data_IF_168682906035
#
_entry.id   IF_168682906035
#
_cell.length_a   1.000
_cell.length_b   1.000
_cell.length_c   1.000
_cell.angle_alpha   90.00
_cell.angle_beta   90.00
_cell.angle_gamma   90.00
#
_symmetry.space_group_name_H-M   'P 1'
#
loop_
_entity.id
_entity.type
_entity.pdbx_description
1 polymer ?
#
# COMPACT_ATOMS: atom_id res chain seq x y z
N UNK A 1 5.22 19.78 16.71
CA UNK A 1 4.98 18.09 16.16
C UNK A 1 4.89 17.87 14.53
N UNK A 2 4.79 18.89 13.70
CA UNK A 2 4.90 18.70 11.88
C UNK A 2 6.10 18.60 11.36
N UNK A 3 7.18 20.00 12.01
CA UNK A 3 8.47 19.68 12.14
C UNK A 3 9.36 18.59 12.22
N UNK A 4 8.98 17.91 13.57
CA UNK A 4 9.78 16.78 14.17
C UNK A 4 9.44 15.53 12.92
N UNK A 5 8.44 15.66 12.45
CA UNK A 5 7.63 14.60 11.59
C UNK A 5 7.82 14.66 10.07
N UNK A 6 7.82 15.77 9.17
CA UNK A 6 8.00 16.03 8.02
C UNK A 6 9.45 16.95 7.97
N UNK A 7 10.06 17.30 9.25
CA UNK A 7 11.37 17.95 8.53
C UNK A 7 12.33 17.82 7.53
N UNK A 8 12.53 15.57 7.25
CA UNK A 8 13.27 15.01 6.40
C UNK A 8 12.84 15.39 4.89
N UNK A 9 11.11 15.39 5.17
CA UNK A 9 10.47 15.20 3.63
C UNK A 9 10.59 17.00 3.01
N UNK A 10 11.01 17.90 4.19
CA UNK A 10 11.23 19.08 3.72
C UNK A 10 12.35 19.21 3.02
N UNK A 11 13.49 18.95 4.14
CA UNK A 11 14.77 19.02 4.00
C UNK A 11 15.17 18.42 2.10
N UNK A 12 14.86 16.96 2.09
CA UNK A 12 14.71 16.71 0.86
C UNK A 12 14.68 17.00 -0.39
N UNK A 13 12.99 17.95 -0.28
CA UNK A 13 12.74 18.87 -1.15
C UNK A 13 13.16 19.71 -1.60
N UNK A 14 13.88 20.82 -0.95
CA UNK A 14 14.43 21.30 -0.81
C UNK A 14 15.96 21.38 -1.82
N UNK A 15 16.33 20.27 -1.59
CA UNK A 15 17.79 19.92 -1.45
C UNK A 15 17.79 19.27 -3.03
N UNK A 16 16.03 18.39 -3.09
CA UNK A 16 15.77 17.76 -4.93
C UNK A 16 15.55 18.91 -6.10
N UNK A 17 14.69 19.89 -5.21
CA UNK A 17 14.53 21.22 -6.35
C UNK A 17 15.39 22.08 -6.46
N UNK A 18 16.31 22.05 -5.78
CA UNK A 18 17.86 22.82 -5.92
C UNK A 18 18.22 22.05 -6.73
N UNK A 19 18.80 20.57 -6.53
CA UNK A 19 19.10 19.74 -7.71
C UNK A 19 18.79 19.82 -8.69
N UNK A 20 17.64 19.65 -8.96
CA UNK A 20 16.91 19.69 -10.43
C UNK A 20 16.87 21.26 -11.01
N UNK A 21 17.23 22.15 -10.58
CA UNK A 21 17.72 23.50 -11.17
C UNK A 21 18.94 23.58 -11.64
N UNK A 22 20.07 22.82 -10.95
CA UNK A 22 21.21 22.41 -11.12
C UNK A 22 21.17 21.37 -12.53
N UNK A 23 20.20 20.72 -12.24
CA UNK A 23 20.82 19.37 -14.46
C UNK A 23 20.11 20.17 -14.90
N UNK A 24 18.97 20.81 -14.97
CA UNK A 24 17.84 21.27 -16.28
C UNK A 24 17.37 22.67 -16.15
N UNK A 25 17.61 23.40 -15.01
CA UNK A 25 17.25 24.75 -14.52
C UNK A 25 16.06 24.56 -14.32
N UNK A 26 14.79 25.81 -14.76
CA UNK A 26 13.79 26.46 -14.30
C UNK A 26 12.62 25.25 -14.67
N UNK A 27 12.97 24.49 -15.76
CA UNK A 27 12.00 23.44 -16.48
C UNK A 27 11.96 22.44 -15.84
N UNK A 28 13.54 21.67 -15.09
CA UNK A 28 13.48 20.59 -14.63
C UNK A 28 12.92 20.94 -13.22
N UNK A 29 12.99 22.28 -12.49
CA UNK A 29 12.37 22.47 -11.06
C UNK A 29 11.23 22.63 -11.12
N UNK A 30 10.13 22.76 -12.52
CA UNK A 30 9.06 22.28 -12.69
C UNK A 30 8.86 21.49 -12.57
N UNK A 31 8.99 20.36 -13.42
CA UNK A 31 9.12 18.88 -13.30
C UNK A 31 8.83 18.00 -12.30
N UNK A 32 9.93 18.24 -11.40
CA UNK A 32 9.88 18.03 -10.14
C UNK A 32 9.20 17.88 -8.99
N UNK A 33 9.02 19.37 -9.39
CA UNK A 33 7.48 20.06 -8.29
C UNK A 33 5.99 19.15 -8.48
N UNK A 34 5.80 19.18 -9.96
CA UNK A 34 4.76 18.34 -10.80
C UNK A 34 4.68 16.87 -10.13
N UNK A 35 5.77 16.38 -10.89
CA UNK A 35 6.10 15.04 -9.61
C UNK A 35 5.65 14.50 -8.50
N UNK A 36 6.34 15.37 -7.65
CA UNK A 36 6.14 15.07 -6.53
C UNK A 36 5.12 15.47 -5.76
N UNK A 37 4.34 16.51 -6.27
CA UNK A 37 2.84 16.61 -5.93
C UNK A 37 2.01 15.43 -5.76
N UNK A 38 2.38 15.43 -7.67
CA UNK A 38 1.29 14.12 -8.03
C UNK A 38 1.30 12.65 -7.29
N UNK A 39 2.48 12.52 -7.21
CA UNK A 39 2.99 11.40 -6.06
C UNK A 39 2.34 11.36 -4.62
N UNK A 40 2.54 12.74 -4.23
CA UNK A 40 1.75 13.09 -2.86
C UNK A 40 0.00 12.46 -2.82
N UNK A 41 -0.45 12.77 -4.03
CA UNK A 41 -1.59 12.75 -3.99
C UNK A 41 -2.13 11.40 -4.42
N UNK A 42 -1.44 10.99 -5.30
CA UNK A 42 -1.44 9.20 -5.73
C UNK A 42 -1.36 8.48 -4.71
N UNK A 43 -0.17 8.84 -4.36
CA UNK A 43 -0.40 7.09 -2.21
C UNK A 43 -0.67 7.85 -1.47
N UNK A 44 -1.44 8.47 -1.08
CA UNK A 44 -2.06 8.96 0.46
C UNK A 44 -2.76 7.71 0.60
N UNK A 45 -3.42 7.14 -0.64
CA UNK A 45 -4.05 5.66 0.64
C UNK A 45 -2.94 5.00 0.90
N UNK A 46 -1.50 4.65 0.27
CA UNK A 46 -0.73 4.08 0.74
C UNK A 46 -0.59 4.78 2.35
N UNK A 47 -0.56 5.56 2.64
CA UNK A 47 0.05 6.18 3.84
C UNK A 47 -1.09 5.76 4.76
N UNK A 48 -2.22 5.61 4.42
CA UNK A 48 -3.19 5.04 5.22
C UNK A 48 -3.44 3.57 5.58
N UNK A 49 -3.13 2.75 4.46
CA UNK A 49 -3.26 1.31 4.58
C UNK A 49 -1.48 0.79 5.29
N UNK A 50 -0.33 1.34 4.96
CA UNK A 50 1.05 1.29 6.02
C UNK A 50 0.85 1.80 7.16
N UNK A 51 -0.04 2.46 7.50
CA UNK A 51 -0.45 2.92 8.67
C UNK A 51 -0.98 1.65 9.44
N UNK A 52 -1.94 1.03 8.97
CA UNK A 52 -2.42 -0.12 9.53
C UNK A 52 -2.00 -0.72 9.88
N UNK A 53 -1.00 -1.73 8.72
CA UNK A 53 0.01 -2.62 9.03
C UNK A 53 1.11 -2.14 10.19
N UNK A 54 1.81 -0.90 10.16
CA UNK A 54 2.87 0.02 10.81
C UNK A 54 2.35 -0.17 12.40
N UNK A 55 1.33 0.22 12.95
CA UNK A 55 0.79 -0.03 13.92
C UNK A 55 0.88 -0.88 14.41
N UNK A 56 1.30 -2.49 14.06
CA UNK A 56 1.61 -3.58 14.97
C UNK A 56 2.16 -3.67 15.33
N UNK A 57 3.27 -3.04 14.19
CA UNK A 57 4.96 -3.40 14.91
C UNK A 57 5.77 -2.88 15.89
N UNK A 58 6.56 -3.30 16.37
CA UNK A 58 7.24 -2.73 17.74
C UNK A 58 8.06 -1.18 16.83
N UNK A 59 8.61 -0.44 17.72
CA UNK A 59 9.21 0.65 17.85
C UNK A 59 10.02 0.34 16.77
N UNK A 60 11.08 -0.74 17.13
CA UNK A 60 12.24 -0.64 16.37
C UNK A 60 12.24 -1.09 14.64
N UNK A 61 10.90 -1.57 14.55
CA UNK A 61 10.90 -2.28 12.75
C UNK A 61 10.01 -0.86 12.42
N UNK A 62 9.21 -0.44 13.18
CA UNK A 62 8.52 1.09 13.08
C UNK A 62 10.12 1.78 12.23
N UNK A 63 11.18 2.06 13.17
CA UNK A 63 12.70 3.10 12.29
C UNK A 63 12.90 2.52 11.50
N UNK A 64 12.82 1.01 11.20
CA UNK A 64 13.81 0.50 10.05
C UNK A 64 12.90 1.01 8.91
N UNK A 65 11.15 0.81 8.71
CA UNK A 65 10.62 1.26 7.52
C UNK A 65 10.53 2.22 7.45
N UNK A 66 11.25 3.75 8.93
CA UNK A 66 11.04 4.78 7.82
C UNK A 66 12.82 5.32 7.59
N UNK A 67 13.49 3.96 7.95
CA UNK A 67 15.14 4.46 7.08
C UNK A 67 14.92 3.27 5.93
N UNK A 68 15.33 2.26 6.44
CA UNK A 68 15.72 1.12 5.27
C UNK A 68 14.74 1.00 3.91
N UNK A 69 13.11 1.06 4.60
CA UNK A 69 11.93 1.09 3.96
C UNK A 69 11.85 2.69 2.85
N UNK A 70 12.25 3.71 3.23
CA UNK A 70 12.48 5.06 2.66
C UNK A 70 13.48 4.69 1.68
N UNK A 71 14.23 4.34 2.07
CA UNK A 71 15.40 3.68 0.87
C UNK A 71 15.47 2.80 -0.22
N UNK A 72 14.40 1.47 0.18
CA UNK A 72 13.79 0.53 -1.12
C UNK A 72 12.76 1.59 -1.55
N UNK A 73 12.10 2.27 -0.87
CA UNK A 73 10.89 2.93 -1.51
C UNK A 73 11.21 4.08 -2.65
N UNK A 74 12.33 4.65 -2.44
CA UNK A 74 13.09 5.81 -3.27
C UNK A 74 13.82 5.55 -4.04
N UNK A 75 14.38 4.65 -4.06
CA UNK A 75 16.18 4.31 -4.96
C UNK A 75 15.21 2.59 -5.77
N UNK A 76 14.64 1.82 -4.74
CA UNK A 76 14.79 0.00 -5.09
C UNK A 76 13.26 0.83 -5.84
N UNK A 77 12.67 0.62 -5.56
CA UNK A 77 10.74 1.40 -6.42
C UNK A 77 11.02 2.06 -7.47
N UNK A 78 11.62 2.72 -7.43
CA UNK A 78 11.28 3.74 -8.19
C UNK A 78 13.12 4.27 -9.55
N UNK A 79 14.06 3.65 -9.35
CA UNK A 79 15.17 3.17 -9.80
C UNK A 79 15.11 1.75 -10.33
N UNK A 80 15.57 0.72 -9.55
CA UNK A 80 16.13 -0.11 -9.23
C UNK A 80 15.27 -1.17 -10.04
N UNK A 81 13.90 -0.73 -9.29
CA UNK A 81 12.91 -1.72 -10.17
C UNK A 81 12.52 -2.05 -11.41
N UNK A 82 12.20 -0.64 -12.16
CA UNK A 82 11.92 -0.52 -13.44
C UNK A 82 13.17 -1.12 -14.11
N UNK A 83 14.19 -0.42 -13.59
CA UNK A 83 15.37 -1.30 -14.56
C UNK A 83 15.64 -3.15 -14.46
N UNK A 84 15.42 -3.18 -13.27
CA UNK A 84 15.31 -5.18 -13.21
C UNK A 84 13.98 -5.29 -14.49
N UNK A 85 13.30 -5.06 -14.10
CA UNK A 85 12.39 -5.43 -14.94
C UNK A 85 12.25 -5.38 -16.40
N UNK A 86 12.95 -4.06 -16.56
CA UNK A 86 13.24 -4.17 -18.41
C UNK A 86 14.51 -4.92 -18.48
N UNK A 87 15.34 -5.32 -17.70
CA UNK A 87 16.77 -6.08 -17.75
C UNK A 87 16.00 -7.71 -18.46
N UNK A 88 14.79 -8.16 -17.29
CA UNK A 88 14.12 -9.53 -17.46
C UNK A 88 13.42 -9.47 -18.73
N UNK A 89 12.40 -8.40 -19.14
CA UNK A 89 11.59 -8.34 -20.24
C UNK A 89 12.39 -8.25 -21.29
N UNK A 90 13.24 -7.63 -21.49
CA UNK A 90 14.27 -7.76 -23.10
C UNK A 90 15.49 -8.33 -22.60
N UNK A 91 15.38 -9.07 -21.68
CA UNK A 91 16.45 -10.70 -21.61
C UNK A 91 18.08 -9.84 -22.07
N UNK A 92 18.46 -8.22 -21.11
CA UNK A 92 19.70 -7.87 -21.51
C UNK A 92 19.85 -7.48 -19.59
N UNK A 93 21.50 -7.90 -19.61
CA UNK A 93 22.07 -7.03 -18.22
C UNK A 93 21.54 -6.23 -18.24
N UNK A 94 21.36 -5.90 -16.44
CA UNK A 94 21.29 -5.38 -15.42
C UNK A 94 21.94 -3.63 -16.35
N UNK A 95 23.20 -3.98 -16.36
CA UNK A 95 24.24 -2.78 -16.52
C UNK A 95 24.16 -2.57 -17.90
N UNK A 96 23.44 -3.39 -18.59
CA UNK A 96 23.17 -3.05 -19.81
C UNK A 96 22.04 -1.40 -20.22
N UNK A 97 20.67 -2.06 -18.95
CA UNK A 97 19.34 -2.05 -18.78
C UNK A 97 19.32 -0.39 -18.14
N UNK A 98 20.61 -0.31 -17.39
CA UNK A 98 21.11 1.01 -16.91
C UNK A 98 21.40 1.96 -17.78
N UNK A 99 22.22 1.06 -18.96
CA UNK A 99 22.86 2.37 -19.74
C UNK A 99 21.88 2.95 -20.84
N UNK A 100 20.87 1.51 -20.73
CA UNK A 100 19.86 2.02 -21.80
C UNK A 100 18.59 3.38 -21.23
N UNK A 101 18.69 3.71 -19.95
CA UNK A 101 17.68 3.95 -18.65
C UNK A 101 18.63 5.65 -19.09
N UNK A 102 19.62 5.83 -19.07
CA UNK A 102 20.62 6.81 -18.99
C UNK A 102 20.99 7.48 -20.38
N UNK A 103 21.13 6.55 -21.23
CA UNK A 103 21.05 7.09 -22.26
C UNK A 103 20.51 7.33 -23.74
N UNK A 104 19.48 6.39 -23.63
CA UNK A 104 18.01 6.00 -24.80
C UNK A 104 17.02 5.99 -24.09
N UNK A 105 16.48 6.75 -23.60
CA UNK A 105 15.37 7.31 -22.55
C UNK A 105 14.00 6.85 -23.14
N UNK A 106 14.05 7.04 -24.50
CA UNK A 106 12.55 6.71 -25.34
C UNK A 106 12.59 4.93 -25.59
N UNK A 107 13.78 4.37 -25.89
CA UNK A 107 13.20 3.07 -25.93
C UNK A 107 13.63 2.22 -24.29
N UNK A 108 13.73 2.93 -23.15
CA UNK A 108 14.16 3.11 -22.14
C UNK A 108 12.24 2.72 -21.77
N UNK A 109 11.77 3.77 -21.86
CA UNK A 109 10.36 4.02 -21.90
C UNK A 109 9.30 2.88 -22.58
N UNK A 110 9.91 2.59 -23.66
CA UNK A 110 8.79 1.42 -24.08
C UNK A 110 9.04 0.38 -24.07
N UNK A 111 10.15 -0.22 -23.27
CA UNK A 111 10.97 -1.75 -22.79
C UNK A 111 9.45 -1.45 -21.26
N UNK A 112 9.38 -0.46 -20.42
CA UNK A 112 9.20 -0.47 -18.90
C UNK A 112 7.02 -0.46 -19.33
N UNK A 113 6.33 0.45 -20.40
CA UNK A 113 5.35 0.09 -20.68
C UNK A 113 5.09 -1.10 -21.57
N UNK A 114 5.93 -1.67 -22.12
CA UNK A 114 5.34 -3.14 -23.11
C UNK A 114 5.75 -4.21 -21.81
N UNK A 115 6.40 -4.19 -20.46
CA UNK A 115 6.28 -4.90 -19.26
C UNK A 115 5.21 -4.24 -18.40
N UNK A 116 4.04 -3.16 -18.59
CA UNK A 116 2.87 -2.78 -17.99
C UNK A 116 1.86 -4.35 -17.69
N UNK A 117 1.75 -4.76 -18.40
CA UNK A 117 0.66 -5.69 -18.57
C UNK A 117 0.98 -7.14 -17.30
N UNK A 118 2.27 -7.21 -17.44
CA UNK A 118 2.92 -8.24 -16.24
C UNK A 118 2.48 -7.63 -14.89
N UNK A 119 3.14 -6.49 -15.01
CA UNK A 119 3.31 -5.65 -13.45
C UNK A 119 1.78 -5.54 -12.89
N UNK A 120 1.19 -4.39 -13.71
CA UNK A 120 -0.53 -4.84 -13.64
C UNK A 120 -1.01 -5.99 -12.83
N UNK A 121 -0.64 -7.20 -13.67
CA UNK A 121 -1.05 -8.83 -13.22
C UNK A 121 -0.47 -9.05 -11.97
N UNK A 122 0.73 -9.13 -11.65
CA UNK A 122 1.22 -8.85 -10.49
C UNK A 122 1.35 -8.35 -9.51
N UNK A 123 0.64 -7.45 -9.31
CA UNK A 123 0.17 -5.95 -8.62
C UNK A 123 -0.84 -6.54 -7.91
N UNK A 124 -2.23 -6.26 -9.15
CA UNK A 124 -3.27 -6.16 -9.12
C UNK A 124 -3.94 -7.86 -8.48
N UNK A 125 -3.37 -8.81 -8.86
CA UNK A 125 -3.60 -9.80 -7.98
C UNK A 125 -3.05 -9.76 -6.66
N UNK A 126 -2.07 -9.44 -6.27
CA UNK A 126 -1.56 -9.18 -4.94
C UNK A 126 -2.74 -8.50 -3.81
N UNK A 127 -2.99 -7.32 -4.66
CA UNK A 127 -3.98 -5.96 -3.63
C UNK A 127 -5.31 -6.96 -3.74
N UNK A 128 -5.40 -7.55 -5.26
CA UNK A 128 -6.99 -8.44 -4.57
C UNK A 128 -7.20 -8.99 -3.53
N UNK A 129 -5.87 -10.08 -3.53
CA UNK A 129 -6.29 -10.77 -2.21
C UNK A 129 -5.98 -10.14 -1.59
N UNK A 130 -5.79 -8.56 -1.14
CA UNK A 130 -5.17 -7.97 0.61
C UNK A 130 -7.34 -7.81 0.28
N UNK A 131 -7.65 -7.28 -0.62
CA UNK A 131 -9.12 -6.67 -0.60
C UNK A 131 -10.18 -8.18 -0.02
N UNK A 132 -10.19 -8.84 -0.83
CA UNK A 132 -10.68 -9.96 -0.92
C UNK A 132 -10.87 -10.54 0.97
N UNK A 133 -9.19 -10.89 1.56
CA UNK A 133 -9.33 -11.50 2.43
C UNK A 133 -9.91 -10.39 3.21
N UNK A 134 -9.60 -8.96 3.28
CA UNK A 134 -10.38 -7.95 4.57
C UNK A 134 -11.75 -7.98 4.37
N UNK A 135 -12.58 -8.74 3.63
CA UNK A 135 -13.81 -7.99 2.93
C UNK A 135 -14.90 -9.48 3.59
N UNK A 136 -14.11 -10.76 3.28
CA UNK A 136 -14.45 -11.89 3.92
C UNK A 136 -14.35 -11.76 5.15
N UNK A 137 -13.28 -11.71 6.40
CA UNK A 137 -13.23 -11.76 7.34
C UNK A 137 -14.59 -10.77 8.33
N UNK A 138 -15.07 -11.61 9.42
CA UNK A 138 -15.91 -11.10 9.86
C UNK A 138 -15.24 -10.38 11.48
N UNK A 139 -15.68 -9.23 11.08
CA UNK A 139 -15.59 -7.90 12.37
C UNK A 139 -16.28 -7.36 12.80
N UNK A 140 -16.37 -6.66 14.08
CA UNK A 140 -17.51 -6.51 15.04
C UNK A 140 -17.31 -4.96 14.65
N UNK A 141 -16.53 -4.32 14.00
CA UNK A 141 -16.90 -3.14 13.49
C UNK A 141 -16.89 -3.40 11.54
N UNK A 142 -18.26 -2.72 11.02
CA UNK A 142 -18.90 -2.70 10.10
C UNK A 142 -19.37 -1.51 9.20
N UNK A 143 -18.19 -0.58 8.63
CA UNK A 143 -18.66 0.38 7.61
C UNK A 143 -20.17 0.55 6.42
N UNK A 144 -19.59 -0.60 5.81
CA UNK A 144 -20.98 -0.97 4.70
C UNK A 144 -21.25 -2.25 4.71
N UNK A 145 -22.32 -2.11 6.30
CA UNK A 145 -23.00 -3.24 6.22
C UNK A 145 -23.56 -4.00 5.71
N UNK A 146 -24.47 -3.46 4.64
CA UNK A 146 -25.39 -4.26 3.65
C UNK A 146 -24.10 -5.16 2.48
N UNK A 147 -22.93 -4.25 2.39
CA UNK A 147 -21.87 -5.72 1.63
C UNK A 147 -21.33 -6.72 2.42
N UNK A 148 -20.62 -5.95 3.60
CA UNK A 148 -19.63 -6.31 4.45
C UNK A 148 -20.46 -8.26 5.19
N UNK A 149 -21.84 -7.49 5.78
CA UNK A 149 -22.18 -8.64 6.54
C UNK A 149 -22.69 -9.94 5.14
N UNK A 150 -23.11 -9.51 4.15
CA UNK A 150 -23.11 -11.20 3.01
C UNK A 150 -22.06 -11.68 2.99
N UNK A 151 -20.68 -10.98 2.69
CA UNK A 151 -19.52 -11.01 2.04
C UNK A 151 -18.76 -11.94 3.45
N UNK A 152 -18.94 -11.33 4.68
CA UNK A 152 -18.44 -11.87 5.55
C UNK A 152 -19.41 -13.49 6.27
N UNK A 153 -20.16 -13.49 5.72
CA UNK A 153 -20.91 -15.23 5.88
C UNK A 153 -20.58 -16.34 5.16
N UNK A 154 -19.73 -15.53 3.44
CA UNK A 154 -19.29 -16.20 2.56
C UNK A 154 -18.02 -16.86 2.81
N UNK A 155 -17.37 -15.70 3.39
CA UNK A 155 -16.05 -16.19 4.27
C UNK A 155 -15.42 -17.36 4.93
N UNK A 156 -16.93 -17.94 5.55
CA UNK A 156 -16.92 -18.91 6.20
C UNK A 156 -16.26 -20.49 5.12
N UNK A 157 -16.24 -20.01 3.89
CA UNK A 157 -15.73 -21.20 2.74
C UNK A 157 -14.53 -21.26 2.73
N UNK A 158 -13.32 -21.78 3.14
CA UNK A 158 -12.43 -21.96 2.59
C UNK A 158 -11.66 -21.68 1.42
N UNK A 159 -10.83 -21.03 1.54
CA UNK A 159 -9.85 -20.50 0.13
C UNK A 159 -10.74 -19.69 -1.07
N UNK A 160 -11.69 -19.24 -0.47
CA UNK A 160 -12.84 -18.44 -1.11
C UNK A 160 -12.09 -17.05 -1.98
N UNK A 161 -11.40 -16.18 -1.05
CA UNK A 161 -10.73 -15.37 -2.03
C UNK A 161 -9.85 -15.68 -2.83
N UNK A 162 -8.74 -16.97 -2.92
CA UNK A 162 -8.36 -17.52 -3.59
C UNK A 162 -8.84 -18.05 -5.07
N UNK A 163 -10.19 -18.74 -4.62
CA UNK A 163 -11.09 -18.96 -5.56
C UNK A 163 -11.28 -17.96 -6.80
N UNK A 164 -11.77 -16.68 -6.14
CA UNK A 164 -12.47 -15.79 -6.54
C UNK A 164 -11.19 -15.08 -7.77
N UNK A 165 -9.86 -14.83 -7.20
CA UNK A 165 -8.94 -14.29 -7.39
C UNK A 165 -8.47 -15.23 -8.51
N UNK A 166 -8.21 -16.32 -8.72
CA UNK A 166 -8.03 -17.12 -9.84
C UNK A 166 -8.91 -17.33 -11.19
N UNK A 167 -10.63 -16.26 -10.74
CA UNK A 167 -11.40 -16.63 -11.46
C UNK A 167 -11.25 -15.61 -12.32
N UNK A 168 -11.05 -14.64 -11.81
CA UNK A 168 -10.38 -13.05 -12.05
C UNK A 168 -9.74 -13.04 -12.91
N UNK A 169 -8.03 -13.78 -12.67
CA UNK A 169 -6.88 -13.81 -13.57
C UNK A 169 -7.52 -14.84 -14.85
N UNK A 170 -8.04 -15.71 -14.76
CA UNK A 170 -8.83 -16.41 -15.69
C UNK A 170 -9.17 -15.16 -16.80
N UNK A 171 -9.90 -14.72 -16.55
CA UNK A 171 -10.87 -13.58 -17.39
C UNK A 171 -9.76 -12.48 -17.62
N UNK A 172 -9.05 -12.22 -16.40
CA UNK A 172 -8.26 -11.15 -17.43
C UNK A 172 -8.03 -11.84 -18.03
N UNK A 173 -6.64 -12.32 -18.01
CA UNK A 173 -5.98 -13.28 -18.98
C UNK A 173 -6.40 -14.09 -20.35
N UNK A 174 -7.50 -14.01 -20.42
CA UNK A 174 -8.78 -14.35 -21.54
C UNK A 174 -9.44 -13.28 -22.65
N UNK A 175 -9.79 -12.13 -21.31
CA UNK A 175 -10.46 -11.11 -22.41
C UNK A 175 -9.58 -9.93 -22.16
N UNK A 176 -8.97 -9.15 -21.02
CA UNK A 176 -8.19 -7.40 -21.22
C UNK A 176 -6.38 -8.01 -21.80
N UNK A 177 -5.95 -9.28 -21.46
CA UNK A 177 -4.97 -9.95 -21.94
C UNK A 177 -5.02 -10.10 -23.36
N UNK A 178 -5.82 -10.44 -24.42
CA UNK A 178 -5.55 -10.72 -25.26
C UNK A 178 -5.68 -9.81 -26.30
N UNK A 179 -5.89 -8.32 -25.59
CA UNK A 179 -5.92 -7.27 -26.36
C UNK A 179 -4.86 -6.28 -25.49
N UNK A 180 -3.90 -6.43 -25.07
CA UNK A 180 -2.91 -5.88 -23.81
C UNK A 180 -2.87 -4.67 -24.89
N UNK A 181 -2.72 -3.44 -24.17
CA UNK A 181 -2.37 -2.02 -24.85
C UNK A 181 -0.33 -2.50 -24.86
N UNK A 182 0.03 -1.72 -26.09
CA UNK A 182 1.36 -1.44 -25.94
C UNK A 182 1.83 -0.22 -26.88
N UNK A 183 2.62 -0.04 -26.51
CA UNK A 183 3.27 1.57 -26.73
C UNK A 183 3.42 1.55 -28.50
N UNK A 184 2.63 2.65 -28.49
CA UNK A 184 2.43 3.53 -30.12
C UNK A 184 0.77 2.41 -30.36
N UNK A 185 0.36 2.62 -29.47
CA UNK A 185 -1.43 2.27 -29.85
C UNK A 185 -1.31 0.32 -30.33
N UNK A 186 -0.62 -0.26 -30.43
CA UNK A 186 -0.48 -1.51 -30.64
C UNK A 186 -1.46 -2.73 -29.47
N UNK A 187 -2.21 -3.30 -30.16
CA UNK A 187 -2.36 -4.51 -29.13
C UNK A 187 -1.94 -5.29 -29.29
N UNK A 188 -1.21 -6.41 -28.54
CA UNK A 188 -0.52 -7.87 -28.33
C UNK A 188 -1.15 -8.87 -27.46
N UNK A 189 -1.05 -9.92 -27.77
CA UNK A 189 -1.61 -11.01 -26.61
C UNK A 189 -0.44 -11.16 -26.02
N UNK A 190 -1.15 -11.04 -24.73
CA UNK A 190 0.07 -11.30 -23.34
C UNK A 190 -0.73 -11.92 -22.36
N UNK A 191 -1.71 -12.77 -22.76
CA UNK A 191 -2.48 -13.48 -21.85
C UNK A 191 -1.19 -14.42 -20.85
N UNK A 192 -0.25 -14.98 -21.68
CA UNK A 192 0.33 -16.13 -20.72
C UNK A 192 1.32 -15.09 -19.75
N UNK A 193 1.36 -14.66 -20.09
CA UNK A 193 2.62 -13.07 -19.32
C UNK A 193 1.96 -12.60 -17.93
N UNK A 194 0.79 -12.51 -18.48
CA UNK A 194 -0.30 -12.07 -17.73
C UNK A 194 -0.74 -12.87 -16.82
N UNK A 195 -1.20 -14.26 -17.21
CA UNK A 195 -1.43 -15.70 -16.39
C UNK A 195 -0.24 -15.64 -14.88
N UNK A 196 1.41 -15.48 -15.86
CA UNK A 196 2.35 -16.53 -15.19
C UNK A 196 2.39 -15.22 -14.01
N UNK A 197 2.52 -13.78 -14.29
CA UNK A 197 2.71 -12.90 -13.42
C UNK A 197 1.55 -12.65 -12.52
N UNK A 198 0.19 -12.80 -12.87
CA UNK A 198 -1.16 -12.61 -11.41
C UNK A 198 -0.61 -13.95 -11.28
N UNK A 199 -0.26 -15.27 -10.99
CA UNK A 199 0.03 -16.37 -10.32
C UNK A 199 1.37 -16.11 -9.35
N UNK A 200 1.94 -15.57 -10.05
CA UNK A 200 3.41 -15.21 -8.95
C UNK A 200 2.73 -14.00 -7.60
N UNK A 201 2.23 -12.94 -8.53
CA UNK A 201 1.02 -11.97 -7.32
C UNK A 201 0.79 -12.91 -5.96
N UNK A 202 -0.07 -13.76 -6.25
CA UNK A 202 -0.99 -14.83 -5.45
C UNK A 202 -0.06 -15.38 -4.71
N UNK A 203 0.95 -16.30 -5.54
CA UNK A 203 1.95 -17.16 -4.81
C UNK A 203 3.03 -15.81 -3.30
N UNK A 204 3.28 -15.16 -3.58
CA UNK A 204 3.70 -13.69 -3.35
C UNK A 204 3.07 -13.17 -1.91
N UNK A 205 1.34 -13.12 -2.09
CA UNK A 205 0.48 -12.62 -1.50
C UNK A 205 0.67 -14.03 -0.30
N UNK A 206 0.22 -15.27 -0.58
CA UNK A 206 0.23 -16.25 -0.08
C UNK A 206 1.45 -16.41 0.96
N UNK A 207 2.73 -16.61 -0.03
CA UNK A 207 3.67 -16.80 1.62
C UNK A 207 4.32 -15.56 2.48
N UNK A 208 4.25 -14.68 2.24
CA UNK A 208 4.39 -13.15 2.24
C UNK A 208 3.31 -12.85 3.61
N UNK A 209 2.12 -13.19 3.69
CA UNK A 209 0.49 -12.93 4.51
C UNK A 209 0.78 -13.86 5.51
N UNK A 210 0.89 -15.32 4.21
CA UNK A 210 0.71 -16.59 5.02
C UNK A 210 1.97 -16.44 6.40
N UNK A 211 2.92 -16.40 5.95
CA UNK A 211 4.34 -16.30 6.86
C UNK A 211 3.67 -14.98 7.69
N UNK A 212 3.90 -13.80 7.73
CA UNK A 212 3.22 -13.35 8.25
C UNK A 212 2.39 -13.33 9.72
N UNK A 213 1.17 -13.99 9.23
CA UNK A 213 0.00 -14.62 10.04
C UNK A 213 0.76 -15.90 11.05
N UNK A 214 1.37 -16.94 10.66
CA UNK A 214 1.97 -17.81 10.81
C UNK A 214 2.92 -17.35 12.44
N UNK A 215 3.25 -16.24 12.72
CA UNK A 215 4.27 -15.79 13.58
C UNK A 215 3.50 -14.74 14.13
N UNK A 216 2.09 -14.17 13.47
CA UNK A 216 1.67 -13.73 14.72
C UNK A 216 0.86 -14.80 15.38
N UNK A 217 0.28 -15.15 15.38
CA UNK A 217 -0.50 -16.66 16.07
C UNK A 217 0.46 -17.13 17.23
N UNK A 218 2.13 -17.57 16.53
CA UNK A 218 2.62 -18.01 17.70
C UNK A 218 3.20 -17.14 18.69
N UNK A 219 2.97 -15.26 18.47
CA UNK A 219 3.33 -14.83 19.60
C UNK A 219 2.25 -14.12 20.45
N UNK A 220 0.79 -14.54 19.40
CA UNK A 220 -0.14 -14.37 21.21
C UNK A 220 -0.61 -16.04 22.04
N UNK A 221 0.14 -17.12 21.07
CA UNK A 221 0.12 -17.88 22.00
C UNK A 221 1.27 -18.85 22.86
N UNK A 222 2.44 -17.65 22.63
CA UNK A 222 3.61 -17.72 23.74
C UNK A 222 3.27 -16.21 24.88
N UNK A 223 2.42 -15.19 24.66
CA UNK A 223 1.70 -14.32 25.09
C UNK A 223 1.39 -14.82 26.38
N UNK A 224 -0.06 -15.63 25.50
CA UNK A 224 -0.98 -16.17 26.37
C UNK A 224 -0.44 -17.28 27.27
N UNK A 225 0.64 -18.13 27.03
CA UNK A 225 1.48 -18.67 27.95
C UNK A 225 2.44 -18.12 28.78
N UNK A 226 3.09 -17.51 28.66
CA UNK A 226 3.56 -16.59 29.50
C UNK A 226 2.36 -16.02 30.50
N UNK A 227 1.42 -15.47 30.05
CA UNK A 227 0.57 -14.83 31.38
C UNK A 227 -0.52 -16.05 32.40
N UNK A 228 -0.40 -17.03 31.52
CA UNK A 228 -0.34 -18.25 32.50
C UNK A 228 0.51 -18.98 33.45
N UNK A 229 2.03 -19.02 32.86
CA UNK A 229 2.62 -19.01 33.55
C UNK A 229 3.11 -17.97 34.51
N UNK A 230 3.12 -17.17 34.04
CA UNK A 230 3.20 -15.61 35.22
C UNK A 230 2.02 -15.40 36.13
N UNK A 231 0.88 -16.16 36.07
CA UNK A 231 0.11 -16.16 37.30
C UNK A 231 0.41 -17.59 38.08
N UNK A 232 1.07 -18.28 37.74
CA UNK A 232 1.65 -19.68 38.66
C UNK A 232 3.02 -19.77 38.29
N UNK A 233 3.72 -18.94 37.87
CA UNK A 233 5.54 -17.99 38.50
C UNK A 233 5.89 -16.86 38.15
N UNK A 234 5.51 -16.01 39.79
CA UNK A 234 6.28 -14.98 40.10
C UNK A 234 7.46 -15.40 40.46
N UNK A 235 8.19 -16.20 40.02
CA UNK A 235 9.44 -17.42 40.07
C UNK A 235 10.72 -17.64 39.33
N UNK A 236 10.43 -17.05 37.84
CA UNK A 236 11.40 -17.59 37.28
C UNK A 236 11.73 -17.21 35.78
N UNK A 237 12.67 -16.15 35.28
CA UNK A 237 12.59 -15.27 34.24
C UNK A 237 13.14 -15.96 33.18
N UNK A 238 12.16 -16.38 31.99
CA UNK A 238 12.54 -16.76 30.43
C UNK A 238 11.71 -15.69 29.96
N UNK A 239 12.66 -14.48 29.34
CA UNK A 239 12.23 -13.57 28.34
C UNK A 239 12.63 -13.93 26.81
N UNK A 240 13.22 -14.77 26.47
CA UNK A 240 14.16 -14.92 25.48
C UNK A 240 13.68 -15.50 24.07
N UNK A 241 12.38 -16.14 24.16
CA UNK A 241 11.70 -16.74 22.99
C UNK A 241 10.44 -15.69 22.54
N UNK A 242 9.96 -14.96 23.34
CA UNK A 242 9.03 -14.22 22.69
C UNK A 242 9.86 -12.96 22.02
N UNK A 243 10.89 -12.50 22.19
CA UNK A 243 11.68 -11.84 21.63
C UNK A 243 11.96 -11.78 19.95
N UNK A 244 12.23 -12.92 20.30
CA UNK A 244 12.99 -13.51 18.58
C UNK A 244 11.90 -13.60 17.84
N UNK A 245 10.69 -14.32 18.03
CA UNK A 245 9.44 -14.76 17.44
C UNK A 245 8.79 -13.13 16.85
N UNK A 246 8.83 -12.43 17.71
CA UNK A 246 8.13 -10.97 17.63
C UNK A 246 9.47 -10.29 16.41
N UNK A 247 10.45 -10.49 16.63
CA UNK A 247 11.20 -10.56 15.66
C UNK A 247 11.30 -10.77 13.93
N UNK A 248 10.72 -12.15 14.22
CA UNK A 248 10.47 -12.40 12.82
C UNK A 248 9.16 -12.41 12.30
N UNK A 249 8.34 -11.86 13.03
CA UNK A 249 6.98 -11.72 12.80
C UNK A 249 6.54 -10.22 12.08
N UNK A 250 7.60 -9.29 12.60
CA UNK A 250 7.75 -8.32 12.26
C UNK A 250 8.67 -7.90 11.06
N UNK A 251 9.47 -9.09 10.64
CA UNK A 251 10.02 -8.95 9.64
C UNK A 251 9.41 -9.50 8.32
N UNK A 252 8.61 -10.14 8.70
CA UNK A 252 7.63 -10.51 7.18
C UNK A 252 6.82 -9.41 7.37
N UNK A 253 6.14 -9.23 8.41
CA UNK A 253 5.34 -7.76 8.59
C UNK A 253 5.55 -6.89 7.60
N UNK A 254 7.13 -6.42 7.71
CA UNK A 254 7.70 -5.23 7.32
C UNK A 254 7.91 -6.15 5.50
N UNK A 255 8.44 -7.17 5.09
CA UNK A 255 8.71 -7.56 3.65
C UNK A 255 7.00 -7.24 3.42
N UNK A 256 6.01 -7.74 3.63
CA UNK A 256 4.65 -7.63 3.48
C UNK A 256 4.26 -6.04 2.71
N UNK A 257 4.75 -5.21 4.33
CA UNK A 257 4.33 -4.01 3.70
C UNK A 257 5.69 -3.21 2.17
N UNK A 258 6.42 -3.69 2.03
CA UNK A 258 7.59 -3.57 0.96
C UNK A 258 6.75 -3.88 -0.32
N UNK A 259 6.76 -5.43 -0.49
CA UNK A 259 5.88 -5.32 -1.41
C UNK A 259 4.34 -5.14 -1.88
N UNK A 260 3.81 -5.08 -0.84
CA UNK A 260 2.66 -3.92 -1.03
C UNK A 260 2.81 -2.46 -1.45
N UNK A 261 3.80 -1.95 -0.69
CA UNK A 261 4.27 -0.49 -1.42
C UNK A 261 4.82 -0.39 -2.88
N UNK A 262 5.53 -1.42 -3.37
CA UNK A 262 5.63 -1.77 -4.58
C UNK A 262 4.87 -2.00 -5.28
N UNK A 263 3.65 -2.50 -5.36
CA UNK A 263 2.47 -2.98 -5.82
C UNK A 263 1.91 -1.97 -6.45
N UNK A 264 1.86 -0.68 -5.23
CA UNK A 264 1.28 0.82 -5.54
C UNK A 264 2.22 1.55 -6.44
N UNK A 265 3.36 1.56 -6.36
CA UNK A 265 4.70 2.66 -6.64
C UNK A 265 4.83 2.58 -8.63
N UNK A 266 3.98 1.15 -9.13
CA UNK A 266 4.65 1.52 -9.83
C UNK A 266 3.40 2.25 -10.83
N UNK A 267 2.56 2.50 -10.80
CA UNK A 267 1.25 2.93 -11.49
C UNK A 267 2.27 4.72 -11.59
N UNK A 268 2.52 4.97 -10.26
CA UNK A 268 3.47 6.36 -10.02
C UNK A 268 4.45 6.56 -11.03
N UNK A 269 5.28 5.31 -11.34
CA UNK A 269 6.24 5.35 -12.33
C UNK A 269 6.01 5.48 -13.64
N UNK A 270 4.76 4.94 -13.92
CA UNK A 270 4.33 4.81 -15.45
C UNK A 270 3.40 6.37 -15.97
N UNK A 271 2.94 6.97 -14.65
CA UNK A 271 2.15 8.23 -14.92
C UNK A 271 3.21 9.26 -14.60
N UNK A 272 4.44 9.30 -14.58
CA UNK A 272 5.71 9.91 -14.42
C UNK A 272 6.20 10.04 -15.86
N UNK A 273 5.80 8.99 -16.47
CA UNK A 273 6.76 8.88 -18.01
C UNK A 273 5.66 9.65 -19.04
N UNK A 274 4.46 9.88 -18.70
CA UNK A 274 3.56 10.92 -19.16
C UNK A 274 4.26 12.00 -19.10
N UNK A 275 4.98 12.37 -18.12
CA UNK A 275 4.88 13.77 -17.96
C UNK A 275 6.50 14.54 -18.02
N UNK A 276 7.43 13.09 -18.17
CA UNK A 276 9.01 13.36 -18.33
C UNK A 276 9.68 12.05 -18.55
N UNK A 277 10.44 11.25 -19.79
CA UNK A 277 11.39 10.13 -20.04
C UNK A 277 12.22 10.36 -19.36
N UNK A 278 13.05 10.96 -18.24
CA UNK A 278 13.90 11.52 -17.67
C UNK A 278 14.11 10.91 -16.27
N UNK A 279 14.67 10.14 -16.39
CA UNK A 279 14.81 9.20 -15.24
C UNK A 279 15.18 9.62 -13.77
N UNK A 280 16.30 10.41 -13.70
CA UNK A 280 16.58 11.54 -12.85
C UNK A 280 16.05 11.83 -12.18
N UNK A 281 14.70 13.00 -13.15
CA UNK A 281 13.56 13.94 -12.93
C UNK A 281 13.01 13.45 -12.25
N UNK A 282 12.49 11.70 -12.85
CA UNK A 282 11.53 10.92 -12.56
C UNK A 282 11.86 10.42 -10.88
N UNK A 283 13.05 10.07 -10.86
CA UNK A 283 13.69 9.98 -9.04
C UNK A 283 13.61 10.69 -8.66
N UNK A 284 13.94 12.27 -8.62
CA UNK A 284 13.83 13.58 -7.58
C UNK A 284 12.59 13.94 -7.47
N UNK A 285 11.84 13.12 -8.37
CA UNK A 285 9.97 13.97 -8.06
C UNK A 285 9.48 12.98 -7.34
N UNK A 286 9.27 11.60 -7.68
CA UNK A 286 9.08 10.63 -6.90
C UNK A 286 9.31 10.20 -5.74
N UNK A 287 10.74 10.46 -5.73
CA UNK A 287 11.36 10.60 -4.40
C UNK A 287 10.91 11.52 -3.23
N UNK A 288 10.37 12.34 -3.67
CA UNK A 288 10.23 13.41 -3.02
C UNK A 288 9.12 12.93 -2.06
N UNK A 289 8.12 12.74 -3.22
CA UNK A 289 6.34 12.61 -3.21
C UNK A 289 6.58 11.26 -1.84
N UNK A 290 7.59 10.32 -2.01
CA UNK A 290 7.68 8.96 -1.40
C UNK A 290 8.56 9.23 0.33
N UNK A 291 8.99 10.20 0.23
CA UNK A 291 9.51 11.25 1.41
C UNK A 291 8.34 11.81 2.38
N UNK A 292 7.83 12.42 1.95
CA UNK A 292 6.01 12.30 2.42
C UNK A 292 5.24 11.44 2.67
N UNK A 293 4.76 10.69 1.72
CA UNK A 293 3.80 9.24 2.25
C UNK A 293 4.69 8.39 3.14
N UNK A 294 5.28 8.39 3.19
CA UNK A 294 6.18 7.85 4.71
C UNK A 294 5.91 8.33 6.14
N UNK A 295 6.35 10.24 6.17
CA UNK A 295 6.58 10.62 6.93
C UNK A 295 4.68 10.95 7.39
N UNK A 296 3.53 11.02 6.60
CA UNK A 296 2.45 10.79 6.47
C UNK A 296 1.88 9.60 7.71
N UNK A 297 2.66 8.31 6.86
CA UNK A 297 2.28 7.49 7.49
C UNK A 297 2.52 7.18 8.92
N UNK A 298 3.69 7.92 9.12
CA UNK A 298 4.34 7.61 10.83
C UNK A 298 3.47 8.55 11.24
N UNK A 299 2.80 9.85 10.48
CA UNK A 299 2.08 10.76 11.24
C UNK A 299 0.67 10.04 11.93
N UNK A 300 -0.07 9.51 10.80
CA UNK A 300 -1.29 8.42 11.02
C UNK A 300 -0.73 7.88 12.17
N UNK A 301 0.01 6.80 12.63
CA UNK A 301 0.33 5.75 13.29
C UNK A 301 0.71 6.57 15.04
N UNK A 302 1.45 7.02 14.88
CA UNK A 302 1.39 8.84 16.31
C UNK A 302 0.60 9.00 16.50
N UNK A 303 -0.16 9.45 16.04
CA UNK A 303 -1.75 10.39 16.12
C UNK A 303 -2.58 9.57 16.72
N UNK A 304 -2.66 7.94 16.86
CA UNK A 304 -3.68 6.94 17.11
C UNK A 304 -4.84 7.46 15.90
N UNK A 305 -4.79 7.94 14.93
CA UNK A 305 -5.45 8.56 13.89
C UNK A 305 -6.55 7.51 13.47
N UNK A 306 -5.71 6.01 13.48
CA UNK A 306 -7.04 5.03 13.05
C UNK A 306 -7.92 4.41 13.69
N UNK A 307 -7.32 4.29 15.17
CA UNK A 307 -7.99 4.12 16.36
C UNK A 307 -9.26 5.05 16.71
N UNK A 308 -8.95 6.54 16.62
CA UNK A 308 -9.86 7.51 16.39
C UNK A 308 -10.90 7.58 15.34
N UNK A 309 -10.37 7.05 14.23
CA UNK A 309 -11.41 7.10 13.19
C UNK A 309 -11.52 5.40 12.40
N UNK A 310 -12.48 5.03 13.27
CA UNK A 310 -12.87 3.00 12.90
C UNK A 310 -12.74 3.08 11.72
N UNK A 311 -13.58 3.76 10.71
CA UNK A 311 -13.92 3.36 9.19
C UNK A 311 -13.18 3.52 8.19
N UNK A 312 -11.36 4.05 9.09
CA UNK A 312 -10.43 4.82 7.85
C UNK A 312 -9.75 3.37 7.36
N UNK A 313 -9.57 1.97 7.82
CA UNK A 313 -9.24 1.12 7.84
C UNK A 313 -9.79 -0.01 6.57
N UNK A 314 -11.15 0.37 7.27
CA UNK A 314 -12.31 0.45 5.30
C UNK A 314 -12.41 1.15 4.39
N UNK A 315 -12.17 2.73 4.36
CA UNK A 315 -11.73 3.01 3.39
C UNK A 315 -10.44 2.73 2.42
N UNK A 316 -9.16 2.45 3.52
CA UNK A 316 -8.14 1.94 2.99
C UNK A 316 -8.07 0.83 2.14
N UNK A 317 -8.40 -0.35 2.65
CA UNK A 317 -8.77 -1.79 1.67
C UNK A 317 -10.17 -1.51 0.70
N UNK A 318 -10.94 -0.80 0.67
CA UNK A 318 -11.89 -0.64 -0.82
C UNK A 318 -11.49 0.00 -1.55
N UNK A 319 -10.63 1.11 -1.10
CA UNK A 319 -9.11 1.69 -1.90
C UNK A 319 -8.30 0.88 -2.55
N UNK A 320 -7.67 0.03 -1.92
CA UNK A 320 -6.73 -1.09 -2.23
C UNK A 320 -7.48 -1.85 -3.53
N UNK A 321 -8.89 -2.61 -3.13
CA UNK A 321 -9.37 -3.09 -3.47
C UNK A 321 -10.26 -2.47 -5.31
N UNK A 322 -10.48 -1.09 -5.19
CA UNK A 322 -11.07 -0.49 -6.62
C UNK A 322 -9.33 -0.55 -7.11
N UNK A 323 -8.19 -0.13 -6.89
CA UNK A 323 -7.04 0.12 -7.42
C UNK A 323 -6.64 -1.32 -7.89
N UNK A 324 -6.79 -2.57 -7.56
CA UNK A 324 -6.72 -3.37 -7.65
C UNK A 324 -7.47 -4.39 -8.89
N UNK A 325 -8.79 -3.57 -9.02
CA UNK A 325 -9.44 -3.86 -10.29
C UNK A 325 -9.18 -2.77 -11.66
N UNK A 326 -8.56 -1.60 -10.99
CA UNK A 326 -7.90 -0.16 -11.49
C UNK A 326 -7.08 -1.11 -12.63
N UNK A 327 -5.97 -1.64 -12.22
CA UNK A 327 -4.69 -2.40 -12.64
C UNK A 327 -4.80 -3.04 -13.60
N UNK A 328 -5.84 -4.43 -13.24
CA UNK A 328 -6.48 -5.50 -14.22
C UNK A 328 -7.35 -4.77 -15.74
N UNK A 329 -7.84 -4.04 -15.54
CA UNK A 329 -8.06 -3.63 -16.94
C UNK A 329 -7.45 -2.26 -17.32
N UNK A 330 -6.26 -1.65 -16.76
CA UNK A 330 -5.13 -1.06 -17.25
C UNK A 330 -4.34 -1.59 -18.27
N UNK A 331 -4.39 -3.25 -17.98
CA UNK A 331 -3.86 -4.24 -18.93
C UNK A 331 -4.29 -4.07 -20.67
N UNK A 332 -5.56 -3.83 -20.67
CA UNK A 332 -6.06 -3.43 -22.15
C UNK A 332 -6.19 -1.85 -22.32
N UNK A 333 -6.97 -1.23 -21.48
CA UNK A 333 -7.49 0.12 -21.20
C UNK A 333 -6.41 0.76 -21.33
N UNK A 334 -6.14 2.00 -21.01
CA UNK A 334 -5.22 3.31 -20.91
C UNK A 334 -6.07 3.99 -20.05
N UNK A 335 -5.90 4.09 -18.24
CA UNK A 335 -6.61 4.66 -17.10
C UNK A 335 -5.83 5.97 -17.01
N UNK A 336 -6.19 7.12 -16.58
CA UNK A 336 -5.44 8.51 -16.18
C UNK A 336 -4.94 7.93 -14.58
N UNK A 337 -4.05 7.79 -14.79
CA UNK A 337 -3.46 7.55 -13.39
C UNK A 337 -4.09 8.90 -12.44
N UNK A 338 -4.29 9.78 -12.79
CA UNK A 338 -5.53 11.19 -11.65
C UNK A 338 -6.52 10.21 -11.06
N UNK A 339 -7.25 9.79 -12.35
CA UNK A 339 -8.23 8.92 -11.82
C UNK A 339 -8.21 8.18 -11.23
N UNK A 340 -7.12 6.82 -10.83
CA UNK A 340 -6.87 6.03 -10.36
C UNK A 340 -6.70 6.50 -8.89
N UNK A 341 -5.56 7.27 -8.72
CA UNK A 341 -5.65 8.07 -7.57
C UNK A 341 -6.80 8.57 -6.57
N UNK A 342 -7.37 9.11 -7.47
CA UNK A 342 -8.66 10.35 -7.10
C UNK A 342 -9.93 9.07 -6.60
N UNK A 343 -9.58 7.88 -7.23
CA UNK A 343 -10.84 6.70 -6.24
C UNK A 343 -10.80 6.51 -4.98
N UNK A 344 -8.84 6.41 -4.63
CA UNK A 344 -8.34 5.92 -3.43
C UNK A 344 -8.78 7.24 -2.59
N UNK A 345 -8.44 8.49 -2.89
CA UNK A 345 -8.86 9.50 -2.01
C UNK A 345 -10.43 9.92 -1.54
N UNK A 346 -11.17 9.53 -2.71
CA UNK A 346 -12.56 9.51 -2.50
C UNK A 346 -12.95 9.02 -1.15
N UNK A 347 -12.53 7.51 -1.36
CA UNK A 347 -13.23 6.23 -0.91
C UNK A 347 -12.83 6.37 0.81
N UNK A 348 -11.15 6.85 0.98
CA UNK A 348 -10.95 7.10 2.40
C UNK A 348 -11.53 8.69 2.82
N UNK A 349 -11.58 10.00 2.41
CA UNK A 349 -12.35 10.45 2.75
C UNK A 349 -13.83 10.53 3.08
N UNK A 350 -14.41 9.32 2.18
CA UNK A 350 -15.93 9.12 2.47
C UNK A 350 -15.46 8.51 3.73
N UNK A 351 -15.51 7.25 3.87
CA UNK A 351 -14.53 6.91 5.60
C UNK A 351 -14.63 7.17 6.85
N UNK A 352 -13.52 8.32 6.39
CA UNK A 352 -12.71 9.19 7.54
C UNK A 352 -14.16 9.90 7.50
N UNK A 353 -14.79 10.82 6.84
CA UNK A 353 -16.35 11.58 7.17
C UNK A 353 -17.07 10.74 7.73
N UNK A 354 -17.55 9.36 7.58
CA UNK A 354 -18.78 8.10 8.20
C UNK A 354 -18.04 8.20 9.61
N UNK A 355 -16.42 7.99 9.95
CA UNK A 355 -16.21 8.00 11.14
C UNK A 355 -16.37 9.20 12.11
N UNK A 356 -15.85 10.51 11.63
CA UNK A 356 -16.42 12.05 12.12
C UNK A 356 -17.83 11.69 12.52
N UNK A 357 -18.94 11.22 11.53
CA UNK A 357 -20.29 11.39 12.11
C UNK A 357 -20.62 10.37 13.13
N UNK A 358 -20.21 9.12 13.07
CA UNK A 358 -20.29 7.90 14.37
C UNK A 358 -19.54 8.63 15.28
N UNK A 359 -18.67 9.43 15.71
CA UNK A 359 -17.93 9.61 16.81
C UNK A 359 -18.58 10.82 17.48
N UNK A 360 -19.12 11.71 16.58
CA UNK A 360 -20.70 12.80 16.45
C UNK A 360 -21.76 12.51 17.38
N UNK A 361 -22.65 11.33 16.95
CA UNK A 361 -23.44 10.43 17.86
C UNK A 361 -23.47 9.66 18.57
N UNK A 362 -21.95 9.46 19.06
CA UNK A 362 -21.53 8.59 20.22
C UNK A 362 -21.42 9.64 21.15
N UNK A 363 -20.70 11.05 21.13
CA UNK A 363 -20.64 11.93 22.19
C UNK A 363 -22.00 12.32 22.27
N UNK A 364 -22.83 12.51 21.07
CA UNK A 364 -24.28 13.10 21.77
C UNK A 364 -25.57 11.95 22.52
N UNK A 365 -25.01 10.82 22.53
CA UNK A 365 -25.95 9.86 23.31
C UNK A 365 -25.26 9.83 24.63
N UNK A 366 -23.74 9.97 24.90
CA UNK A 366 -23.89 10.06 25.96
C UNK A 366 -23.41 11.40 26.48
N UNK A 367 -23.64 12.10 26.30
CA UNK A 367 -24.12 13.38 26.65
C UNK A 367 -25.74 13.34 27.26
N UNK A 368 -26.43 13.24 26.75
CA UNK A 368 -27.96 12.65 26.99
C UNK A 368 -27.92 11.50 27.90
N UNK A 369 -27.24 10.68 28.00
CA UNK A 369 -27.25 9.54 29.10
C UNK A 369 -26.53 10.29 30.02
N UNK A 370 -25.79 11.06 30.66
CA UNK A 370 -25.04 11.55 31.38
C UNK A 370 -25.78 13.06 31.58
N UNK A 371 -26.70 13.21 31.55
CA UNK A 371 -27.71 14.54 31.37
C UNK A 371 -29.37 13.58 32.11
N UNK A 372 -29.59 13.00 32.09
CA UNK A 372 -30.62 11.74 32.69
C UNK A 372 -30.10 10.97 33.78
N UNK A 373 -29.15 10.79 34.19
CA UNK A 373 -28.37 10.03 35.35
C UNK A 373 -27.88 11.21 36.76
N UNK A 374 -28.21 12.33 35.74
CA UNK A 374 -27.99 13.66 36.87
C UNK A 374 -29.15 13.91 37.11
N UNK A 375 -30.14 14.07 36.34
CA UNK A 375 -31.51 14.58 36.17
C UNK A 375 -32.41 13.53 37.50
N UNK A 376 -32.33 12.14 37.17
CA UNK A 376 -32.66 10.99 38.46
C UNK A 376 -31.90 11.34 39.79
N UNK A 377 -30.56 11.34 40.14
CA UNK A 377 -29.80 12.01 41.31
C UNK A 377 -30.32 13.05 41.74
N UNK A 378 -31.25 14.15 41.41
CA UNK A 378 -31.60 15.41 41.75
C UNK A 378 -33.08 15.14 42.44
N UNK A 379 -33.60 13.95 41.37
CA UNK A 379 -35.22 13.89 41.71
C UNK A 379 -35.29 13.37 42.89
N UNK A 380 -34.20 12.28 43.32
CA UNK A 380 -34.18 11.55 44.10
C UNK A 380 -34.08 11.84 45.74
N UNK A 381 -34.06 13.30 46.02
CA UNK A 381 -33.81 13.92 47.55
C UNK A 381 -34.98 14.61 47.85
#
# INVERSE_FOLDING_TARGET
MLLKTFGWSFAVTAIGLVAAVFYGGWEAFGLVAILSVLEISLSFDNAVVNAGILKKMNAFWQKIFLTVGVLIAVFGMRLVFPVVIVAISAKMGPIEAVDLALNNKDRYQQLVTDAHPAIAAFGGMFLLMIFLDFIFEDRDIQWLRWIERPLAKLGKVDMLSVCISLIVLLITSFTFATHAHQHGGAHVDKAQTVLIAGVAGLITYMIVGGLSGYFEDKLEEEEEREHEEEEEAARSGKQRSAVVLAGQAAFFMFLYLEVLDASFSFDGVIGAFAITNDIVLMALGLGIGAMYVRSLTVYLVRQGTLDDYVYLEHGAHYAIGALAVLLLVTIQHEINEVITGLVGVVLIAWSFWSSVRRNRALAAAEGEAGSDEKAEISSGV
#
